data_IF_448050302911
#
_entry.id   IF_448050302911
#
_cell.length_a   1.000
_cell.length_b   1.000
_cell.length_c   1.000
_cell.angle_alpha   90.00
_cell.angle_beta   90.00
_cell.angle_gamma   90.00
#
_symmetry.space_group_name_H-M   'P 1'
#
loop_
_entity.id
_entity.type
_entity.pdbx_description
1 polymer ?
#
# COMPACT_ATOMS: atom_id res chain seq x y z
N UNK A 1 -7.15 -10.31 18.35
CA UNK A 1 -6.49 -9.43 17.54
C UNK A 1 -5.31 -9.96 16.41
N UNK A 2 -4.29 -10.06 17.03
CA UNK A 2 -3.20 -10.63 15.78
C UNK A 2 -3.93 -12.06 14.83
N UNK A 3 -4.04 -12.91 16.11
CA UNK A 3 -4.92 -14.07 15.03
C UNK A 3 -5.92 -14.00 14.26
N UNK A 4 -7.11 -12.91 14.40
CA UNK A 4 -7.83 -12.14 13.27
C UNK A 4 -7.21 -11.82 12.03
N UNK A 5 -5.89 -10.87 12.13
CA UNK A 5 -5.37 -10.15 10.88
C UNK A 5 -4.94 -11.01 9.92
N UNK A 6 -4.42 -12.16 11.05
CA UNK A 6 -3.19 -13.21 10.06
C UNK A 6 -4.10 -13.95 9.38
N UNK A 7 -5.41 -14.41 9.89
CA UNK A 7 -6.73 -15.27 9.25
C UNK A 7 -6.90 -14.34 8.25
N UNK A 8 -7.24 -12.93 8.48
CA UNK A 8 -7.89 -12.46 7.55
C UNK A 8 -6.92 -12.12 6.14
N UNK A 9 -5.46 -12.34 6.27
CA UNK A 9 -4.95 -12.24 5.13
C UNK A 9 -4.81 -13.34 4.61
N UNK A 10 -4.54 -14.48 5.54
CA UNK A 10 -4.84 -16.01 4.77
C UNK A 10 -6.37 -16.37 3.78
N UNK A 11 -7.31 -15.60 4.43
CA UNK A 11 -8.54 -15.44 3.61
C UNK A 11 -7.73 -14.56 2.06
N UNK A 12 -7.57 -13.32 2.17
CA UNK A 12 -7.61 -12.41 0.92
C UNK A 12 -6.32 -13.48 0.30
N UNK A 13 -5.34 -14.07 0.42
CA UNK A 13 -4.38 -15.15 -0.28
C UNK A 13 -5.11 -15.97 -1.39
N UNK A 14 -6.08 -16.97 -0.74
CA UNK A 14 -7.14 -17.50 -1.36
C UNK A 14 -7.62 -17.40 -1.81
N UNK A 15 -9.08 -15.99 -1.34
CA UNK A 15 -9.80 -15.47 -2.23
C UNK A 15 -9.13 -14.93 -3.44
N UNK A 16 -8.40 -14.22 -3.29
CA UNK A 16 -7.63 -13.32 -4.72
C UNK A 16 -6.74 -14.25 -5.55
N UNK A 17 -6.71 -15.40 -5.14
CA UNK A 17 -5.60 -16.30 -5.63
C UNK A 17 -4.03 -15.37 -5.84
N UNK A 18 -3.69 -14.69 -5.07
CA UNK A 18 -2.35 -13.70 -5.04
C UNK A 18 -1.29 -14.48 -4.30
N UNK A 19 -0.19 -14.10 -4.40
CA UNK A 19 1.02 -14.70 -4.04
C UNK A 19 1.31 -13.85 -2.95
N UNK A 20 2.01 -14.38 -1.80
CA UNK A 20 2.16 -13.63 -0.14
C UNK A 20 2.90 -12.61 -0.40
N UNK A 21 3.85 -12.55 -1.29
CA UNK A 21 4.73 -11.28 -1.59
C UNK A 21 4.33 -10.19 -1.69
N UNK A 22 3.36 -10.61 -2.63
CA UNK A 22 2.33 -9.42 -3.07
C UNK A 22 1.69 -8.84 -2.42
N UNK A 23 0.76 -9.23 -1.80
CA UNK A 23 0.24 -9.31 -0.19
C UNK A 23 0.93 -8.20 0.63
N UNK A 24 2.21 -8.81 0.80
CA UNK A 24 3.42 -8.25 1.62
C UNK A 24 3.79 -6.94 1.41
N UNK A 25 3.99 -6.63 0.33
CA UNK A 25 4.16 -5.55 -1.21
C UNK A 25 3.28 -4.27 -0.68
N UNK A 26 2.33 -5.01 -1.50
CA UNK A 26 0.75 -4.08 -0.94
C UNK A 26 0.29 -3.37 0.38
N UNK A 27 0.50 -4.37 1.35
CA UNK A 27 0.56 -3.75 3.00
C UNK A 27 1.34 -2.66 3.30
N UNK A 28 3.27 -3.22 3.17
CA UNK A 28 4.05 -2.31 3.15
C UNK A 28 3.51 -0.93 2.52
N UNK A 29 3.38 -1.08 1.25
CA UNK A 29 2.99 0.01 0.60
C UNK A 29 2.22 1.08 1.50
N UNK A 30 0.97 0.34 1.84
CA UNK A 30 -0.19 0.95 2.26
C UNK A 30 0.04 1.80 3.66
N UNK A 31 0.80 1.15 4.94
CA UNK A 31 1.58 1.98 5.81
C UNK A 31 2.47 2.62 5.82
N UNK A 32 3.27 2.53 4.44
CA UNK A 32 3.90 4.03 4.39
C UNK A 32 3.63 5.01 3.42
N UNK A 33 2.27 4.60 3.10
CA UNK A 33 1.33 5.99 2.71
C UNK A 33 0.93 6.39 3.57
N UNK A 34 0.70 5.93 5.36
CA UNK A 34 -0.18 6.35 6.23
C UNK A 34 0.56 7.00 6.87
N UNK A 35 2.16 6.44 6.77
CA UNK A 35 2.71 6.87 7.59
C UNK A 35 3.35 8.41 6.98
N UNK A 36 3.49 8.59 5.33
CA UNK A 36 3.53 9.98 4.98
C UNK A 36 2.45 10.90 5.19
N UNK A 37 1.18 10.49 5.12
CA UNK A 37 0.44 11.31 5.42
C UNK A 37 0.47 12.07 7.01
N UNK A 38 0.81 11.25 8.06
CA UNK A 38 0.90 11.35 9.35
C UNK A 38 2.37 12.85 9.45
N UNK A 39 3.29 12.04 8.98
CA UNK A 39 4.60 12.69 9.27
C UNK A 39 5.04 13.49 8.13
N UNK A 40 4.35 13.93 6.84
CA UNK A 40 4.81 14.76 5.84
C UNK A 40 5.82 13.89 4.81
N UNK A 41 6.95 12.74 5.64
CA UNK A 41 7.97 12.16 4.41
C UNK A 41 7.40 10.74 5.40
N UNK A 42 8.39 9.70 4.87
CA UNK A 42 8.50 8.50 5.16
C UNK A 42 9.78 7.82 5.27
N UNK A 43 10.75 8.64 4.13
CA UNK A 43 11.91 8.29 3.75
C UNK A 43 12.61 7.31 5.10
N UNK A 44 12.74 7.98 6.20
CA UNK A 44 13.35 7.23 7.07
C UNK A 44 12.90 5.85 8.22
N UNK A 45 11.84 5.94 6.81
CA UNK A 45 10.70 4.58 7.82
C UNK A 45 10.73 3.08 7.43
N UNK A 46 11.39 2.07 7.79
CA UNK A 46 11.18 1.04 7.44
C UNK A 46 9.66 -0.12 7.69
N UNK A 47 9.19 -1.00 7.18
CA UNK A 47 8.13 -1.63 7.42
C UNK A 47 8.03 -3.05 7.28
N UNK A 48 8.12 -3.45 8.23
CA UNK A 48 7.99 -4.98 8.15
C UNK A 48 6.68 -6.19 8.60
N UNK A 49 6.50 -7.05 7.10
CA UNK A 49 4.94 -8.05 7.72
C UNK A 49 5.09 -8.92 7.27
N UNK A 50 4.88 -9.71 8.32
CA UNK A 50 4.54 -10.96 9.01
C UNK A 50 3.53 -11.38 9.06
N UNK A 51 3.04 -11.97 8.07
CA UNK A 51 1.17 -11.98 6.87
C UNK A 51 0.68 -13.11 8.28
N UNK A 52 1.96 -14.20 8.12
CA UNK A 52 1.64 -15.38 8.71
C UNK A 52 1.04 -15.53 10.68
N UNK A 53 1.99 -14.04 10.80
CA UNK A 53 1.80 -13.59 12.15
C UNK A 53 0.90 -12.62 12.62
N UNK A 54 0.96 -12.29 11.41
CA UNK A 54 -0.76 -10.48 11.47
C UNK A 54 -0.08 -9.62 11.77
N UNK A 55 1.50 -9.80 11.69
CA UNK A 55 2.36 -8.68 13.06
C UNK A 55 2.75 -7.75 11.66
N UNK A 56 2.89 -6.55 12.17
CA UNK A 56 3.49 -5.65 11.62
C UNK A 56 4.64 -4.59 12.45
N UNK A 57 5.48 -4.44 11.43
CA UNK A 57 6.26 -3.52 12.72
C UNK A 57 7.23 -2.35 11.43
N UNK A 58 7.22 -1.58 12.83
CA UNK A 58 7.98 0.00 11.68
C UNK A 58 8.63 0.15 12.31
N UNK A 59 9.84 0.18 11.71
CA UNK A 59 11.11 0.98 11.91
C UNK A 59 11.42 2.11 11.71
N UNK A 60 11.94 3.01 12.80
CA UNK A 60 12.04 4.58 12.57
C UNK A 60 13.25 4.70 12.60
N UNK A 61 13.77 5.18 11.67
CA UNK A 61 15.68 5.88 11.62
C UNK A 61 15.73 7.13 12.09
N UNK A 62 16.56 7.68 13.24
CA UNK A 62 16.70 9.18 13.55
C UNK A 62 18.17 9.43 13.47
N UNK A 63 18.86 10.26 13.62
CA UNK A 63 19.64 10.70 13.73
C UNK A 63 19.91 11.66 15.41
N UNK A 64 21.09 10.74 16.46
CA UNK A 64 20.99 11.85 17.25
C UNK A 64 21.62 12.62 17.18
N UNK A 65 21.35 14.03 17.86
CA UNK A 65 21.83 15.25 17.49
C UNK A 65 21.39 16.19 19.12
N UNK A 66 22.27 16.72 19.17
CA UNK A 66 21.76 18.14 20.57
C UNK A 66 21.19 18.36 20.82
N UNK A 67 20.62 19.50 19.19
CA UNK A 67 19.49 20.57 19.23
C UNK A 67 18.55 19.62 17.89
N UNK A 68 17.12 19.21 18.12
CA UNK A 68 16.53 18.95 17.71
C UNK A 68 15.59 19.84 16.61
N UNK A 69 15.84 19.86 15.65
CA UNK A 69 15.12 20.86 14.12
C UNK A 69 14.28 20.14 13.61
N UNK A 70 14.40 18.72 13.49
CA UNK A 70 13.02 18.04 13.03
C UNK A 70 13.48 16.21 13.67
N UNK A 71 11.61 16.41 14.04
CA UNK A 71 11.46 15.72 15.35
C UNK A 71 11.46 14.31 14.59
N UNK A 72 11.52 14.13 13.16
CA UNK A 72 10.51 12.99 12.44
C UNK A 72 12.15 12.37 11.85
N UNK A 73 12.95 12.82 11.78
CA UNK A 73 14.31 12.52 11.28
C UNK A 73 15.74 12.59 12.48
N UNK A 74 15.38 13.16 13.82
CA UNK A 74 16.10 13.69 14.29
C UNK A 74 15.66 13.07 16.22
N UNK A 75 16.24 12.94 17.26
CA UNK A 75 16.34 12.47 18.20
C UNK A 75 17.54 13.29 19.40
N UNK A 76 17.38 13.65 20.22
CA UNK A 76 18.24 14.13 21.07
C UNK A 76 18.59 13.18 22.69
N UNK A 77 19.87 13.36 22.35
CA UNK A 77 20.86 12.30 23.45
C UNK A 77 20.26 12.08 24.51
N UNK A 78 20.08 12.58 25.29
CA UNK A 78 19.01 12.01 26.39
C UNK A 78 17.93 10.93 26.45
N UNK A 79 16.61 11.18 25.65
CA UNK A 79 16.24 10.52 25.16
C UNK A 79 16.77 9.13 24.58
N UNK A 80 17.40 9.27 23.43
CA UNK A 80 18.34 8.16 22.91
C UNK A 80 18.66 7.04 24.10
N UNK A 81 19.95 7.89 25.45
CA UNK A 81 20.31 7.48 26.26
C UNK A 81 19.30 6.68 27.00
N UNK A 82 17.92 6.71 27.37
CA UNK A 82 17.07 6.25 28.39
C UNK A 82 16.57 4.75 27.37
N UNK A 83 16.97 4.35 26.18
CA UNK A 83 17.16 2.94 25.38
C UNK A 83 18.47 2.49 25.38
N UNK A 84 19.56 3.40 25.08
CA UNK A 84 20.47 2.41 25.05
C UNK A 84 21.58 3.48 25.70
N UNK A 85 22.23 3.13 26.45
CA UNK A 85 23.35 4.60 27.55
C UNK A 85 24.61 4.66 26.65
N UNK A 86 24.90 3.90 26.45
CA UNK A 86 26.40 3.72 25.29
C UNK A 86 26.22 4.60 23.55
N UNK A 87 24.79 5.49 23.20
CA UNK A 87 24.76 6.35 22.32
C UNK A 87 25.18 7.64 22.56
N UNK A 88 25.91 7.75 21.05
CA UNK A 88 26.28 9.08 20.73
C UNK A 88 25.91 10.00 20.21
N UNK A 89 25.80 11.38 20.36
CA UNK A 89 26.06 11.75 19.20
C UNK A 89 26.05 11.87 17.61
N UNK A 90 25.48 11.89 16.78
CA UNK A 90 26.06 11.41 15.28
C UNK A 90 25.69 9.62 15.23
N UNK A 91 25.11 9.51 15.71
CA UNK A 91 24.85 7.49 15.81
C UNK A 91 23.15 7.56 15.20
N UNK A 92 23.12 6.52 14.63
CA UNK A 92 22.38 6.23 13.86
C UNK A 92 21.12 5.35 15.02
N UNK A 93 19.60 5.95 15.37
CA UNK A 93 18.91 5.48 16.53
C UNK A 93 17.50 4.95 15.69
N UNK A 94 17.37 3.68 16.66
CA UNK A 94 15.69 3.03 16.00
C UNK A 94 14.91 2.82 16.51
N UNK A 95 13.63 3.78 16.60
CA UNK A 95 12.62 4.05 17.28
C UNK A 95 11.81 2.75 16.21
N UNK A 96 11.44 1.43 17.59
CA UNK A 96 10.30 0.75 16.82
C UNK A 96 9.01 1.30 16.93
N UNK A 97 7.96 1.58 16.29
CA UNK A 97 6.99 2.02 16.36
C UNK A 97 5.95 0.80 16.26
N UNK A 98 4.75 0.92 17.15
CA UNK A 98 3.84 -0.23 17.33
C UNK A 98 2.41 0.42 16.20
N UNK A 99 1.93 -0.69 15.79
CA UNK A 99 0.96 -0.50 14.81
C UNK A 99 -0.19 -0.57 15.35
N UNK A 100 -0.51 -1.00 16.61
CA UNK A 100 -1.90 -1.73 17.41
C UNK A 100 -2.82 -0.98 17.19
N UNK A 101 -2.95 0.07 16.73
CA UNK A 101 -3.68 1.55 16.78
C UNK A 101 -4.78 0.92 15.36
N UNK A 102 -3.83 0.19 14.58
CA UNK A 102 -4.50 0.49 12.82
C UNK A 102 -4.55 -0.70 12.53
N UNK A 103 -5.12 -1.85 13.13
CA UNK A 103 -5.91 -3.50 13.50
C UNK A 103 -6.60 -3.29 12.44
N UNK A 104 -7.74 -3.58 12.84
CA UNK A 104 -8.83 -4.08 11.26
C UNK A 104 -8.64 -3.09 10.13
N UNK A 105 -8.28 -1.86 10.22
CA UNK A 105 -8.69 -0.75 9.52
C UNK A 105 -7.55 -1.00 8.07
N UNK A 106 -6.41 -1.30 8.49
CA UNK A 106 -5.31 -1.89 7.67
C UNK A 106 -5.81 -2.84 6.93
N UNK A 107 -6.43 -4.14 7.48
CA UNK A 107 -6.67 -5.22 6.38
C UNK A 107 -7.73 -4.59 5.38
N UNK A 108 -9.14 -3.77 5.61
CA UNK A 108 -9.62 -3.25 5.02
C UNK A 108 -9.11 -2.36 3.80
N UNK A 109 -8.08 -1.28 4.52
CA UNK A 109 -7.34 -0.98 3.29
C UNK A 109 -6.44 -1.30 2.36
N UNK A 110 -5.69 -3.31 2.65
CA UNK A 110 -5.43 -3.39 2.15
C UNK A 110 -6.01 -4.33 1.15
N UNK A 111 -7.52 -4.91 1.54
CA UNK A 111 -8.07 -5.17 0.30
C UNK A 111 -8.75 -4.10 -0.65
N UNK A 112 -9.19 -3.17 -0.28
CA UNK A 112 -9.55 -1.69 -1.07
C UNK A 112 -7.95 -1.79 -1.89
N UNK A 113 -6.68 -1.99 -1.36
CA UNK A 113 -5.61 -1.36 -2.04
C UNK A 113 -5.16 -2.62 -3.55
N UNK A 114 -5.51 -3.81 -3.17
CA UNK A 114 -5.95 -4.86 -3.84
C UNK A 114 -6.44 -5.19 -4.93
N UNK A 115 -7.93 -4.38 -5.03
CA UNK A 115 -9.07 -4.44 -5.51
C UNK A 115 -8.33 -3.39 -6.57
N UNK A 116 -8.18 -2.37 -6.31
CA UNK A 116 -7.38 -1.30 -7.09
C UNK A 116 -6.17 -1.70 -8.07
N UNK A 117 -5.23 -2.22 -7.55
CA UNK A 117 -4.30 -2.90 -8.07
C UNK A 117 -4.53 -3.46 -9.25
N UNK A 118 -5.52 -4.86 -8.59
CA UNK A 118 -5.88 -5.71 -9.64
C UNK A 118 -7.33 -5.40 -10.86
N UNK A 119 -7.72 -3.74 -10.48
CA UNK A 119 -8.25 -3.07 -11.47
C UNK A 119 -7.27 -2.60 -12.55
N UNK A 120 -6.66 -1.69 -12.07
CA UNK A 120 -5.24 -1.18 -12.66
C UNK A 120 -4.32 -1.90 -13.69
N UNK A 121 -4.33 -3.17 -13.28
CA UNK A 121 -3.99 -4.39 -14.04
C UNK A 121 -4.74 -4.46 -15.39
N UNK A 122 -5.95 -4.52 -14.99
CA UNK A 122 -6.95 -4.65 -16.03
C UNK A 122 -7.05 -3.87 -16.65
N UNK A 123 -7.00 -2.65 -16.35
CA UNK A 123 -6.70 -1.52 -17.60
C UNK A 123 -5.45 -1.36 -18.21
N UNK A 124 -4.19 -1.88 -17.71
CA UNK A 124 -3.27 -2.10 -18.49
C UNK A 124 -3.34 -3.12 -19.56
N UNK A 125 -3.86 -4.12 -19.32
CA UNK A 125 -4.12 -4.65 -20.26
C UNK A 125 -5.04 -4.77 -21.27
N UNK A 126 -6.28 -4.13 -21.00
CA UNK A 126 -7.02 -3.36 -21.84
C UNK A 126 -6.39 -2.38 -22.74
N UNK A 127 -5.76 -1.07 -22.07
CA UNK A 127 -5.03 -0.45 -23.15
C UNK A 127 -3.83 -1.20 -23.86
N UNK A 128 -3.33 -2.36 -23.45
CA UNK A 128 -1.85 -2.80 -24.52
C UNK A 128 -2.98 -4.08 -25.87
N UNK A 129 -4.18 -4.30 -25.65
CA UNK A 129 -4.73 -4.89 -26.68
C UNK A 129 -5.21 -3.82 -27.60
N UNK A 130 -5.60 -3.08 -27.09
CA UNK A 130 -6.01 -1.30 -27.93
C UNK A 130 -4.90 -0.79 -28.44
N UNK A 131 -4.32 -0.13 -28.07
CA UNK A 131 -3.09 0.65 -28.50
C UNK A 131 -2.78 0.25 -29.99
N UNK A 132 -2.80 -0.71 -30.58
CA UNK A 132 -1.96 -1.41 -31.87
C UNK A 132 -3.24 -1.08 -33.02
N UNK A 133 -4.74 -1.59 -32.68
CA UNK A 133 -6.04 -1.11 -33.07
C UNK A 133 -6.70 0.09 -33.43
N UNK A 134 -5.50 0.84 -33.29
CA UNK A 134 -5.80 2.75 -33.45
C UNK A 134 -6.50 2.65 -34.96
N UNK A 135 -7.04 2.70 -35.85
CA UNK A 135 -7.16 3.12 -36.99
C UNK A 135 -8.10 1.65 -37.78
N UNK A 136 -8.54 0.82 -36.68
CA UNK A 136 -9.38 -0.37 -37.44
C UNK A 136 -10.28 -0.40 -37.34
N UNK A 137 -11.43 -0.79 -38.19
CA UNK A 137 -13.13 -0.90 -37.97
C UNK A 137 -13.27 -2.12 -37.13
N UNK A 138 -13.99 -2.11 -36.28
CA UNK A 138 -14.24 -3.11 -35.25
C UNK A 138 -15.76 -3.46 -34.79
N UNK A 139 -16.51 -4.61 -34.70
CA UNK A 139 -17.84 -4.84 -34.52
C UNK A 139 -17.99 -4.79 -33.30
N UNK A 140 -19.03 -4.43 -32.47
CA UNK A 140 -19.76 -4.23 -31.30
C UNK A 140 -21.20 -4.60 -31.22
N UNK A 141 -21.21 -5.18 -29.96
CA UNK A 141 -22.73 -5.80 -29.31
C UNK A 141 -23.18 -4.15 -28.74
N UNK A 142 -25.01 -4.00 -28.66
CA UNK A 142 -25.14 -2.79 -27.95
C UNK A 142 -25.57 -3.44 -26.76
N UNK A 143 -24.81 -2.68 -25.84
CA UNK A 143 -25.55 -2.84 -24.77
C UNK A 143 -26.25 -1.94 -24.09
N UNK A 144 -26.33 -0.81 -24.15
CA UNK A 144 -27.43 -0.05 -23.36
C UNK A 144 -27.30 1.50 -24.12
N UNK A 145 -28.45 1.88 -24.82
CA UNK A 145 -28.13 3.24 -25.37
C UNK A 145 -29.00 4.26 -24.24
N UNK A 146 -27.96 5.48 -24.11
CA UNK A 146 -28.67 6.25 -23.09
C UNK A 146 -28.74 7.96 -24.10
N UNK A 147 -29.79 9.15 -23.75
CA UNK A 147 -29.64 9.83 -24.40
C UNK A 147 -28.77 10.51 -25.10
N UNK A 148 -27.28 10.28 -24.74
CA UNK A 148 -26.31 11.41 -25.05
C UNK A 148 -24.96 10.07 -25.27
N UNK A 149 -25.21 9.03 -25.24
CA UNK A 149 -24.37 7.79 -25.47
C UNK A 149 -24.89 6.62 -25.42
N UNK A 150 -24.09 5.74 -26.27
CA UNK A 150 -24.13 3.91 -26.24
C UNK A 150 -23.07 3.45 -25.58
N UNK A 151 -23.02 2.57 -24.84
CA UNK A 151 -22.50 1.28 -24.68
C UNK A 151 -22.55 0.20 -24.93
N UNK A 152 -21.85 0.14 -25.65
CA UNK A 152 -21.09 -1.03 -26.59
C UNK A 152 -20.53 -2.14 -25.69
N UNK A 153 -20.58 -3.43 -25.74
CA UNK A 153 -19.43 -4.12 -25.65
C UNK A 153 -18.65 -5.33 -26.76
N UNK A 154 -17.14 -5.32 -26.71
CA UNK A 154 -16.16 -5.64 -28.13
C UNK A 154 -15.29 -6.34 -27.00
N UNK A 155 -15.13 -7.55 -27.06
CA UNK A 155 -14.47 -8.95 -26.68
C UNK A 155 -14.00 -8.69 -25.42
N UNK A 156 -15.22 -8.49 -24.58
CA UNK A 156 -15.28 -8.18 -23.36
C UNK A 156 -14.84 -6.93 -22.30
N UNK A 157 -14.69 -5.94 -23.57
CA UNK A 157 -14.28 -4.61 -22.83
C UNK A 157 -15.99 -3.75 -23.03
N UNK A 158 -15.96 -2.78 -22.35
CA UNK A 158 -17.57 -1.92 -22.32
C UNK A 158 -16.68 -0.32 -22.68
N UNK A 159 -17.44 -0.10 -23.99
CA UNK A 159 -17.09 1.04 -24.65
C UNK A 159 -17.75 2.14 -24.74
N UNK A 160 -17.63 3.49 -24.76
CA UNK A 160 -18.53 4.23 -24.34
C UNK A 160 -18.41 4.87 -26.17
N UNK A 161 -19.68 4.79 -26.95
CA UNK A 161 -19.93 5.63 -28.16
C UNK A 161 -20.11 7.26 -27.89
N UNK A 162 -19.83 8.09 -28.07
CA UNK A 162 -21.11 9.64 -27.52
C UNK A 162 -21.88 9.47 -29.06
#
# INVERSE_FOLDING_TARGET
MKAEIAEAFAQIVKEKSIDKELLTEIIESIVMSMIKKKYGQSDNFDVFVKLDKGEIEISQYKTIVETVEDPVTEIDLETARKVEPTLEIGDPYVEVLDLQQFGRRLIIAAKQNLNQRIKDAEKENVFEEYKNRVGEIILGDIRQINRNEIFLNIDKTEVVLP
#
